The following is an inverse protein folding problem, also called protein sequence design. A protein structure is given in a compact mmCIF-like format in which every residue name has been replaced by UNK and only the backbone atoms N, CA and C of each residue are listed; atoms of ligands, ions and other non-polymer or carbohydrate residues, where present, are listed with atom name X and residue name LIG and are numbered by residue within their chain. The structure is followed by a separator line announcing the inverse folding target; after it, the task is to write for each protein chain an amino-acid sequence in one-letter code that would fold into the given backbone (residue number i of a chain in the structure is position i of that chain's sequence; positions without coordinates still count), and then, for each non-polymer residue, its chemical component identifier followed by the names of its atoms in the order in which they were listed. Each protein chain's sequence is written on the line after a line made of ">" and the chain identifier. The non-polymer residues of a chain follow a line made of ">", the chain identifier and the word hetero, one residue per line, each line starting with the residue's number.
data_IF_624493125835
#
_entry.id   IF_624493125835
#
_cell.length_a   1.000
_cell.length_b   1.000
_cell.length_c   1.000
_cell.angle_alpha   90.00
_cell.angle_beta   90.00
_cell.angle_gamma   90.00
#
_symmetry.space_group_name_H-M   'P 1'
#
loop_
_entity.id
_entity.type
_entity.pdbx_description
1 polymer ?
#
# COMPACT_ATOMS: atom_id res chain seq x y z
N UNK A 1 22.41 6.72 -11.02
CA UNK A 1 22.51 6.43 -9.38
C UNK A 1 22.71 5.65 -8.48
N UNK A 2 22.87 5.70 -7.53
CA UNK A 2 22.30 4.52 -6.43
C UNK A 2 22.25 5.57 -5.02
N UNK A 3 20.63 5.71 -5.19
CA UNK A 3 19.93 6.63 -4.02
C UNK A 3 19.44 5.92 -3.11
N UNK A 4 19.43 5.96 -1.56
CA UNK A 4 19.02 5.32 -0.35
C UNK A 4 17.41 5.12 -1.06
N UNK A 5 16.81 4.07 -1.09
CA UNK A 5 15.22 3.79 -1.19
C UNK A 5 14.72 2.87 -0.13
N UNK A 6 12.96 2.63 -0.29
CA UNK A 6 12.99 1.73 0.91
C UNK A 6 11.39 1.07 -0.08
N UNK A 7 11.43 -0.62 0.21
CA UNK A 7 10.25 -0.68 -0.46
C UNK A 7 9.00 -1.30 0.92
N UNK A 8 7.51 -1.06 0.67
CA UNK A 8 6.97 -1.28 1.67
C UNK A 8 6.01 -2.20 1.25
N UNK A 9 5.20 -3.05 2.30
CA UNK A 9 3.88 -3.93 1.53
C UNK A 9 2.79 -3.34 2.52
N UNK A 10 1.62 -3.57 1.87
CA UNK A 10 0.52 -3.21 2.66
C UNK A 10 -0.58 -4.37 2.31
N UNK A 11 -0.96 -4.49 2.98
CA UNK A 11 -1.99 -5.86 3.17
C UNK A 11 -3.46 -5.21 2.39
N UNK A 12 -3.38 -5.92 1.22
CA UNK A 12 -4.95 -6.09 -0.05
C UNK A 12 -5.84 -7.27 0.61
N UNK A 13 -5.68 -8.13 1.40
CA UNK A 13 -6.61 -9.13 1.61
C UNK A 13 -7.93 -8.62 1.88
N UNK A 14 -8.90 -9.42 1.47
CA UNK A 14 -10.41 -8.52 1.53
C UNK A 14 -10.53 -8.72 3.21
N UNK A 15 -11.49 -8.26 3.71
CA UNK A 15 -11.67 -8.11 5.48
C UNK A 15 -12.39 -9.35 5.56
N UNK A 16 -12.07 -9.92 6.99
CA UNK A 16 -12.71 -11.78 7.51
C UNK A 16 -12.22 -12.74 6.40
N UNK A 17 -11.30 -12.60 5.65
CA UNK A 17 -10.97 -13.84 4.50
C UNK A 17 -9.51 -14.16 5.27
N UNK A 18 -8.94 -15.49 5.54
CA UNK A 18 -7.60 -15.47 5.53
C UNK A 18 -6.15 -15.29 4.62
N UNK A 19 -5.80 -14.45 4.95
CA UNK A 19 -4.95 -14.67 3.72
C UNK A 19 -3.82 -15.18 3.08
N UNK A 20 -3.79 -16.76 4.23
CA UNK A 20 -2.86 -17.54 3.86
C UNK A 20 -3.87 -18.33 2.74
N UNK A 21 -4.77 -18.62 2.36
CA UNK A 21 -6.14 -19.21 1.67
C UNK A 21 -6.27 -17.92 0.78
N UNK A 22 -6.45 -16.93 0.45
CA UNK A 22 -6.85 -15.90 -0.47
C UNK A 22 -5.98 -16.29 -1.48
N UNK A 23 -6.64 -16.44 -2.72
CA UNK A 23 -6.35 -16.36 -4.33
C UNK A 23 -4.89 -15.37 -4.16
N UNK A 24 -3.59 -16.01 -4.69
CA UNK A 24 -2.39 -14.61 -4.67
C UNK A 24 -2.50 -13.59 -5.95
N UNK A 25 -1.41 -12.96 -6.29
CA UNK A 25 -1.45 -12.16 -6.57
C UNK A 25 -0.97 -13.40 -8.49
N UNK A 26 -1.14 -12.50 -9.40
CA UNK A 26 -1.12 -13.88 -11.20
C UNK A 26 -3.05 -14.62 -10.66
N UNK A 27 -3.93 -14.82 -9.89
CA UNK A 27 -4.64 -15.85 -9.85
C UNK A 27 -5.75 -14.86 -10.88
N UNK A 28 -6.49 -15.32 -11.27
CA UNK A 28 -7.60 -14.68 -12.09
C UNK A 28 -8.77 -14.62 -11.09
N UNK A 29 -8.73 -14.96 -10.01
CA UNK A 29 -9.56 -14.81 -8.25
C UNK A 29 -9.18 -14.31 -7.37
N UNK A 30 -7.63 -13.25 -7.75
CA UNK A 30 -7.26 -12.43 -6.82
C UNK A 30 -8.43 -11.09 -6.63
N UNK A 31 -8.76 -10.79 -5.70
CA UNK A 31 -8.94 -9.59 -4.67
C UNK A 31 -8.92 -9.06 -4.12
N UNK A 32 -8.93 -7.42 -3.82
CA UNK A 32 -8.26 -6.83 -2.98
C UNK A 32 -8.77 -5.79 -2.60
N UNK A 33 -8.64 -6.07 -1.29
CA UNK A 33 -9.81 -4.65 -0.13
C UNK A 33 -9.19 -3.30 -0.33
N UNK A 34 -10.19 -2.87 -1.37
CA UNK A 34 -10.09 -1.48 -1.87
C UNK A 34 -9.90 -0.11 -1.11
N UNK A 35 -10.65 -0.38 0.36
CA UNK A 35 -9.62 0.63 1.73
C UNK A 35 -8.25 0.82 1.72
N UNK A 36 -7.48 -0.28 1.19
CA UNK A 36 -5.87 -0.54 0.96
C UNK A 36 -5.60 0.78 0.05
N UNK A 37 -6.27 1.20 -0.92
CA UNK A 37 -5.59 1.91 -2.06
C UNK A 37 -5.35 3.54 -1.13
N UNK A 38 -6.44 3.94 -0.41
CA UNK A 38 -6.67 5.05 0.02
C UNK A 38 -5.87 5.16 1.43
N UNK A 39 -5.37 3.92 2.05
CA UNK A 39 -3.88 3.79 2.68
C UNK A 39 -2.68 4.50 2.54
N UNK A 40 -2.23 3.58 0.96
CA UNK A 40 -1.28 3.69 0.14
C UNK A 40 -1.13 5.25 -0.18
N UNK A 41 -2.18 5.39 -0.96
CA UNK A 41 -2.44 7.20 -1.01
C UNK A 41 -1.79 7.83 -0.38
N UNK A 42 -2.23 7.81 0.59
CA UNK A 42 -1.99 8.75 1.87
C UNK A 42 -0.71 8.38 2.51
N UNK A 43 -0.21 7.26 2.42
CA UNK A 43 1.53 7.14 2.47
C UNK A 43 2.08 6.94 1.67
N UNK A 44 1.81 7.70 0.37
CA UNK A 44 3.16 8.03 -0.36
C UNK A 44 2.47 9.67 -0.80
N UNK A 45 1.65 10.32 -0.55
CA UNK A 45 1.59 11.70 -0.20
C UNK A 45 2.11 12.27 1.09
N UNK A 46 1.69 11.73 2.10
CA UNK A 46 2.35 11.85 3.29
C UNK A 46 3.92 12.06 3.33
N UNK A 47 4.31 10.90 2.92
CA UNK A 47 6.23 11.08 1.96
C UNK A 47 6.65 11.86 1.46
N UNK A 48 5.76 12.38 -0.02
CA UNK A 48 6.21 13.63 -0.92
C UNK A 48 5.92 14.82 0.10
N UNK A 49 5.03 15.35 0.57
CA UNK A 49 4.93 16.39 1.35
C UNK A 49 5.90 16.96 2.38
N UNK A 50 6.25 15.69 3.05
CA UNK A 50 7.24 15.47 4.21
C UNK A 50 8.63 15.88 3.59
N UNK A 51 9.05 15.19 2.55
CA UNK A 51 10.10 15.44 1.78
C UNK A 51 10.23 16.70 0.87
N UNK A 52 9.31 17.20 0.61
CA UNK A 52 9.32 18.87 -0.01
C UNK A 52 8.92 19.71 0.96
N UNK A 53 9.01 19.85 2.24
CA UNK A 53 8.72 20.03 3.41
C UNK A 53 7.21 21.04 4.00
N UNK A 54 6.52 20.44 3.58
CA UNK A 54 5.33 21.05 3.62
C UNK A 54 4.71 20.54 4.97
N UNK A 55 3.90 21.01 5.79
CA UNK A 55 3.51 20.56 6.91
C UNK A 55 2.25 20.42 6.79
N UNK A 56 1.55 19.22 7.45
CA UNK A 56 0.07 19.16 6.90
C UNK A 56 -0.16 19.31 8.60
N UNK A 57 -0.98 20.53 8.33
CA UNK A 57 -2.12 20.80 9.70
C UNK A 57 -3.21 19.61 10.22
#
# INVERSE_FOLDING_TARGET
>A
EKLPGAMLFLGGTPNGVDPRNAPPNHSNRVDFEEDAMTTGMALYTSLALRTLGVMLD
#
